data_IF_743268949839
#
_entry.id   IF_743268949839
#
_cell.length_a   1.000
_cell.length_b   1.000
_cell.length_c   1.000
_cell.angle_alpha   90.00
_cell.angle_beta   90.00
_cell.angle_gamma   90.00
#
_symmetry.space_group_name_H-M   'P 1'
#
loop_
_entity.id
_entity.type
_entity.pdbx_description
1 polymer ?
#
# COMPACT_ATOMS: atom_id res chain seq x y z
N UNK A 1 2.07 -1.70 4.95
CA UNK A 1 1.88 -2.30 3.18
C UNK A 1 2.25 -3.63 3.19
N UNK A 2 3.46 -4.82 4.15
CA UNK A 2 3.78 -5.59 3.39
C UNK A 2 3.56 -6.63 2.91
N UNK A 3 1.44 -6.52 3.87
CA UNK A 3 1.11 -7.95 3.26
C UNK A 3 0.47 -7.32 1.77
N UNK A 4 0.06 -6.11 1.43
CA UNK A 4 0.16 -5.95 -0.39
C UNK A 4 0.97 -6.09 -0.85
N UNK A 5 2.07 -5.61 -0.59
CA UNK A 5 2.91 -6.12 -1.85
C UNK A 5 3.21 -7.81 -1.84
N UNK A 6 3.07 -8.48 -1.24
CA UNK A 6 3.11 -9.91 -1.32
C UNK A 6 2.04 -10.36 -1.78
N UNK A 7 1.21 -10.17 -1.28
CA UNK A 7 -0.51 -10.27 -2.47
C UNK A 7 -0.55 -9.73 -3.88
N UNK A 8 0.49 -8.93 -4.16
CA UNK A 8 0.45 -8.19 -5.07
C UNK A 8 1.29 -8.81 -5.98
N UNK A 9 2.87 -9.78 -5.49
CA UNK A 9 3.91 -10.76 -6.20
C UNK A 9 2.93 -11.67 -6.52
N UNK A 10 2.14 -12.37 -5.46
CA UNK A 10 1.39 -13.62 -5.99
C UNK A 10 0.38 -13.13 -6.94
N UNK A 11 -0.34 -12.38 -7.28
CA UNK A 11 -1.38 -11.62 -8.37
C UNK A 11 -0.19 -11.97 -9.70
N UNK A 12 1.07 -11.24 -9.73
CA UNK A 12 1.82 -10.90 -10.91
C UNK A 12 1.81 -12.53 -11.58
N UNK A 13 2.46 -13.36 -10.08
CA UNK A 13 3.51 -14.84 -10.40
C UNK A 13 2.26 -15.49 -10.97
N UNK A 14 0.96 -15.47 -10.14
CA UNK A 14 -0.27 -16.86 -10.75
C UNK A 14 -0.28 -16.30 -12.26
N UNK A 15 -0.35 -18.23 -12.89
CA UNK A 15 -0.75 -17.75 -14.47
C UNK A 15 -2.32 -17.53 -14.35
N UNK A 16 -2.51 -16.67 -15.12
CA UNK A 16 -4.40 -16.94 -15.11
C UNK A 16 -4.98 -15.60 -14.27
N UNK A 17 -4.60 -15.42 -12.89
CA UNK A 17 -4.78 -14.30 -12.38
C UNK A 17 -5.31 -12.83 -12.58
N UNK A 18 -4.24 -12.08 -13.54
CA UNK A 18 -4.38 -11.01 -13.92
C UNK A 18 -4.88 -10.56 -14.83
N UNK A 19 -5.79 -11.87 -15.28
CA UNK A 19 -7.25 -12.09 -15.86
C UNK A 19 -7.97 -12.01 -15.46
N UNK A 20 -8.41 -11.94 -14.21
CA UNK A 20 -9.34 -12.43 -13.05
C UNK A 20 -10.39 -11.14 -12.93
N UNK A 21 -10.03 -9.89 -13.27
CA UNK A 21 -11.07 -8.91 -13.33
C UNK A 21 -10.83 -8.36 -15.13
N UNK A 22 -12.01 -8.42 -15.88
CA UNK A 22 -12.04 -8.28 -16.83
C UNK A 22 -12.20 -6.73 -17.57
N UNK A 23 -11.80 -6.61 -19.08
CA UNK A 23 -11.68 -5.24 -19.81
C UNK A 23 -12.17 -4.22 -20.03
N UNK A 24 -13.40 -4.44 -19.39
CA UNK A 24 -14.65 -3.99 -20.71
C UNK A 24 -14.81 -2.77 -19.82
N UNK A 25 -14.50 -1.60 -20.24
CA UNK A 25 -14.81 -0.22 -19.63
C UNK A 25 -13.90 0.36 -18.24
N UNK A 26 -13.48 1.39 -18.46
CA UNK A 26 -12.75 1.78 -17.19
C UNK A 26 -13.06 1.78 -15.69
N UNK A 27 -14.52 1.77 -15.89
CA UNK A 27 -15.41 2.09 -14.55
C UNK A 27 -15.55 0.60 -14.07
N UNK A 28 -16.00 -0.28 -15.07
CA UNK A 28 -16.39 -1.75 -14.89
C UNK A 28 -15.04 -2.52 -14.92
N UNK A 29 -13.94 -2.22 -14.75
CA UNK A 29 -12.44 -2.84 -14.68
C UNK A 29 -11.74 -2.45 -13.37
N UNK A 30 -11.98 -0.96 -13.14
CA UNK A 30 -11.46 -0.04 -11.98
C UNK A 30 -12.37 1.00 -11.58
N UNK A 31 -12.60 1.13 -10.12
CA UNK A 31 -12.42 0.06 -8.76
C UNK A 31 -13.40 -1.60 -8.80
N UNK A 32 -13.87 -1.53 -10.13
CA UNK A 32 -15.18 -2.87 -9.89
C UNK A 32 -14.63 -3.55 -10.76
N UNK A 33 -14.94 -5.15 -10.64
CA UNK A 33 -14.17 -6.41 -11.21
C UNK A 33 -15.17 -7.02 -12.09
N UNK A 34 -15.34 -6.92 -13.26
CA UNK A 34 -16.42 -7.11 -14.03
C UNK A 34 -17.21 -6.75 -14.05
N UNK A 35 -17.78 -5.16 -13.32
CA UNK A 35 -18.99 -4.37 -13.22
C UNK A 35 -19.54 -4.94 -11.60
N UNK A 36 -18.81 -5.87 -10.71
CA UNK A 36 -18.85 -6.03 -9.37
C UNK A 36 -17.80 -5.57 -8.44
N UNK A 37 -18.43 -5.16 -7.66
CA UNK A 37 -16.92 -4.91 -5.91
C UNK A 37 -16.91 -5.72 -5.29
N UNK A 38 -18.07 -6.98 -5.57
CA UNK A 38 -17.61 -8.45 -4.71
C UNK A 38 -18.01 -9.32 -5.66
N UNK A 39 -16.94 -10.22 -5.78
CA UNK A 39 -17.89 -11.16 -6.82
C UNK A 39 -17.67 -12.60 -5.69
N UNK A 40 -18.85 -13.62 -6.52
CA UNK A 40 -18.39 -15.10 -5.26
C UNK A 40 -17.33 -15.82 -6.28
N UNK A 41 -16.40 -16.05 -4.65
CA UNK A 41 -15.06 -16.42 -4.52
C UNK A 41 -15.39 -18.18 -5.24
N UNK A 42 -15.16 -18.49 -6.41
CA UNK A 42 -15.45 -19.90 -7.09
C UNK A 42 -13.80 -20.28 -7.18
N UNK A 43 -13.16 -19.45 -7.48
CA UNK A 43 -11.59 -20.04 -7.50
C UNK A 43 -10.57 -18.84 -6.95
N UNK A 44 -9.98 -19.17 -5.87
CA UNK A 44 -9.34 -17.96 -5.26
C UNK A 44 -7.91 -17.84 -5.89
N UNK A 45 -7.36 -19.03 -6.84
CA UNK A 45 -6.19 -18.78 -7.41
C UNK A 45 -6.39 -17.24 -8.44
N UNK A 46 -7.52 -17.97 -9.28
CA UNK A 46 -7.95 -17.00 -10.23
C UNK A 46 -8.72 -15.71 -9.88
N UNK A 47 -9.14 -15.42 -8.64
CA UNK A 47 -9.66 -14.33 -8.73
C UNK A 47 -8.77 -13.58 -7.34
N UNK A 48 -7.60 -13.68 -7.21
CA UNK A 48 -6.66 -13.24 -6.00
C UNK A 48 -6.29 -11.61 -6.53
N UNK A 49 -6.98 -11.29 -7.61
CA UNK A 49 -7.04 -10.19 -7.86
C UNK A 49 -7.57 -9.05 -6.91
N UNK A 50 -9.33 -9.55 -6.98
CA UNK A 50 -10.42 -9.20 -5.82
C UNK A 50 -9.79 -8.35 -4.37
N UNK A 51 -9.33 -9.73 -4.20
CA UNK A 51 -8.64 -10.06 -3.19
C UNK A 51 -7.61 -8.75 -2.76
N UNK A 52 -6.62 -8.86 -3.62
CA UNK A 52 -5.67 -8.09 -3.88
C UNK A 52 -6.22 -6.52 -3.95
N UNK A 53 -7.13 -6.48 -4.44
CA UNK A 53 -7.77 -4.72 -4.46
C UNK A 53 -8.91 -4.30 -3.08
N UNK A 54 -8.82 -5.35 -2.26
CA UNK A 54 -9.81 -5.36 -0.72
C UNK A 54 -8.36 -5.05 0.33
N UNK A 55 -7.70 -6.13 -0.21
CA UNK A 55 -6.24 -5.35 0.73
C UNK A 55 -5.24 -4.01 0.57
N UNK A 56 -5.66 -3.60 -0.35
CA UNK A 56 -4.83 -2.74 -0.44
C UNK A 56 -5.48 -1.69 -0.35
N UNK A 57 -7.14 -1.45 -0.63
CA UNK A 57 -7.64 -0.73 0.64
C UNK A 57 -8.30 -0.41 1.93
N UNK A 58 -8.07 -1.88 2.88
CA UNK A 58 -7.99 -1.76 3.83
C UNK A 58 -6.61 -1.48 4.21
N UNK A 59 -5.87 -1.59 4.02
CA UNK A 59 -4.56 -1.25 4.30
C UNK A 59 -3.92 0.16 4.17
N UNK A 60 -4.74 0.98 3.12
CA UNK A 60 -4.88 2.72 2.81
C UNK A 60 -5.65 2.93 3.59
N UNK A 61 -6.65 2.83 3.84
CA UNK A 61 -7.68 3.16 4.73
C UNK A 61 -6.79 3.14 6.54
N UNK A 62 -6.24 1.92 7.14
CA UNK A 62 -5.60 2.54 7.93
C UNK A 62 -4.44 3.24 8.05
N UNK A 63 -3.77 3.70 6.97
CA UNK A 63 -2.46 4.44 6.84
C UNK A 63 -3.24 5.98 6.80
N UNK A 64 -4.29 6.19 5.80
CA UNK A 64 -5.08 7.25 5.98
C UNK A 64 -5.51 7.74 7.74
N UNK A 65 -6.02 6.87 8.01
CA UNK A 65 -6.29 6.96 9.90
C UNK A 65 -5.58 7.11 10.48
N UNK A 66 -4.17 6.37 10.32
CA UNK A 66 -2.67 6.77 11.11
C UNK A 66 -2.31 8.12 10.94
N UNK A 67 -2.13 8.58 9.43
CA UNK A 67 -2.03 9.76 9.44
C UNK A 67 -2.98 11.14 9.83
N UNK A 68 -4.01 11.00 9.93
CA UNK A 68 -4.88 11.67 10.51
C UNK A 68 -4.83 11.54 12.08
N UNK A 69 -4.57 10.50 13.04
CA UNK A 69 -4.25 10.32 14.03
C UNK A 69 -2.63 11.43 14.53
N UNK A 70 -2.14 11.02 13.64
CA UNK A 70 -1.01 12.04 14.17
C UNK A 70 -0.55 13.58 13.53
N UNK A 71 -1.87 13.65 12.75
CA UNK A 71 -2.02 14.82 12.47
C UNK A 71 -2.50 15.70 13.35
N UNK A 72 -3.25 15.28 14.06
CA UNK A 72 -3.93 15.59 15.35
C UNK A 72 -3.21 15.98 17.07
N UNK A 73 -2.08 14.95 16.77
CA UNK A 73 -1.24 14.74 17.68
C UNK A 73 -0.12 15.57 17.85
N UNK A 74 0.35 16.30 16.37
CA UNK A 74 1.15 17.16 16.30
C UNK A 74 0.79 18.41 16.33
N UNK A 75 -0.90 18.91 16.35
CA UNK A 75 -1.50 20.07 16.28
C UNK A 75 -1.67 20.06 18.10
N UNK A 76 -1.52 19.51 18.64
CA UNK A 76 -1.32 19.47 20.10
C UNK A 76 -0.28 19.45 20.86
N UNK A 77 0.93 19.15 19.93
CA UNK A 77 2.44 19.17 20.60
C UNK A 77 3.28 19.13 19.20
N UNK A 78 4.65 20.17 19.43
CA UNK A 78 5.52 20.18 18.52
C UNK A 78 6.46 19.07 18.31
N UNK A 79 7.05 17.90 19.23
CA UNK A 79 7.51 17.12 19.25
C UNK A 79 6.70 15.86 18.27
N UNK A 80 7.11 15.46 16.78
CA UNK A 80 6.62 14.58 16.38
C UNK A 80 7.42 15.06 14.23
N UNK A 81 7.28 16.52 14.08
CA UNK A 81 6.80 16.77 13.12
C UNK A 81 7.75 15.96 11.65
N UNK A 82 9.13 15.61 12.22
CA UNK A 82 9.42 14.62 11.46
C UNK A 82 8.71 13.11 10.84
N UNK A 83 8.74 12.15 12.07
CA UNK A 83 7.70 11.38 12.30
C UNK A 83 6.44 11.48 11.30
N UNK A 84 6.01 13.01 11.40
CA UNK A 84 4.29 12.84 10.81
C UNK A 84 4.74 13.35 8.88
N UNK A 85 5.60 13.62 8.74
CA UNK A 85 6.11 13.80 7.22
C UNK A 85 6.86 12.30 6.84
N UNK A 86 7.26 11.69 7.68
CA UNK A 86 7.47 9.90 7.49
C UNK A 86 6.07 9.36 6.56
N UNK A 87 4.92 9.66 7.59
CA UNK A 87 4.40 8.75 7.53
C UNK A 87 3.51 9.28 6.16
N UNK A 88 3.26 10.58 6.33
CA UNK A 88 2.67 11.55 5.05
C UNK A 88 3.28 11.38 3.66
N UNK A 89 4.65 10.62 3.90
CA UNK A 89 5.43 10.48 2.69
C UNK A 89 5.01 8.32 1.96
N UNK A 90 4.85 7.93 3.02
CA UNK A 90 4.56 6.75 3.17
C UNK A 90 3.22 6.63 2.15
N UNK A 91 1.93 7.45 3.15
CA UNK A 91 0.96 7.44 2.68
C UNK A 91 0.90 8.38 1.10
N UNK A 92 1.09 9.14 1.12
CA UNK A 92 1.07 9.50 -0.12
C UNK A 92 1.37 8.83 -1.32
N UNK A 93 3.11 7.82 -1.01
CA UNK A 93 3.53 7.29 -1.86
C UNK A 93 2.73 5.75 -2.34
N UNK A 94 1.75 5.46 -0.98
CA UNK A 94 0.90 3.85 -1.03
C UNK A 94 -0.45 4.33 -2.00
N UNK A 95 -1.02 5.41 -1.73
CA UNK A 95 -2.32 6.46 -2.77
C UNK A 95 -1.86 6.88 -4.15
N UNK A 96 -0.05 7.01 -4.58
CA UNK A 96 0.36 7.06 -5.37
C UNK A 96 0.50 5.65 -6.39
N UNK A 97 1.22 4.98 -5.34
CA UNK A 97 0.92 3.32 -6.14
C UNK A 97 -0.21 2.89 -6.24
N UNK A 98 -1.30 2.91 -5.72
CA UNK A 98 -2.96 2.51 -5.93
C UNK A 98 -3.30 3.12 -7.03
N UNK A 99 -3.15 4.40 -7.79
CA UNK A 99 -3.14 5.00 -9.21
C UNK A 99 -2.40 4.37 -9.89
N UNK A 100 -1.49 4.27 -9.67
CA UNK A 100 -0.68 3.57 -10.76
C UNK A 100 -1.00 2.34 -11.34
N UNK A 101 -1.43 1.50 -10.10
CA UNK A 101 -1.79 0.33 -10.59
C UNK A 101 -3.51 0.49 -10.86
N UNK A 102 -4.51 1.21 -10.94
CA UNK A 102 -5.76 1.87 -11.85
C UNK A 102 -5.21 2.45 -13.13
N UNK A 103 -4.20 2.94 -13.11
CA UNK A 103 -3.90 3.03 -14.79
C UNK A 103 -2.97 2.35 -15.46
N UNK A 104 -2.36 1.18 -14.82
CA UNK A 104 -1.72 -0.12 -15.38
C UNK A 104 -3.32 -0.97 -15.87
N UNK A 105 -4.26 -0.54 -15.25
CA UNK A 105 -5.50 -1.42 -16.07
C UNK A 105 -6.35 -1.01 -17.13
N UNK A 106 -6.15 0.32 -16.79
CA UNK A 106 -6.97 1.48 -17.90
C UNK A 106 -6.10 1.33 -18.92
N UNK A 107 -4.99 1.34 -18.95
CA UNK A 107 -4.10 1.60 -20.43
C UNK A 107 -4.00 0.26 -21.60
N UNK A 108 -5.11 -0.32 -20.84
CA UNK A 108 -5.01 -1.93 -21.83
C UNK A 108 -5.66 -1.11 -23.35
N UNK A 109 -5.13 -0.86 -24.14
CA UNK A 109 -5.34 -0.85 -25.74
C UNK A 109 -4.43 -2.04 -26.54
N UNK A 110 -3.65 -2.73 -26.20
CA UNK A 110 -3.20 -3.31 -27.34
C UNK A 110 -2.81 -4.64 -27.10
N UNK A 111 -4.33 -5.26 -26.17
CA UNK A 111 -3.66 -7.24 -25.82
C UNK A 111 -2.71 -7.23 -25.02
N UNK A 112 -2.17 -7.30 -24.21
CA UNK A 112 -0.97 -7.60 -23.64
C UNK A 112 -0.53 -6.47 -22.84
N UNK A 113 -0.38 -7.06 -21.30
CA UNK A 113 0.24 -6.27 -19.64
C UNK A 113 1.13 -5.72 -19.97
N UNK A 114 1.31 -4.29 -19.63
CA UNK A 114 2.95 -3.62 -19.91
C UNK A 114 3.70 -4.22 -18.89
N UNK A 115 4.76 -4.44 -19.05
CA UNK A 115 5.62 -4.99 -17.84
C UNK A 115 6.08 -3.71 -17.72
N UNK A 116 6.55 -2.69 -17.75
CA UNK A 116 7.11 -1.61 -17.37
C UNK A 116 6.43 -0.79 -16.04
N UNK A 117 5.21 -0.69 -16.60
CA UNK A 117 3.77 -0.12 -15.08
C UNK A 117 3.94 -0.87 -14.22
N UNK A 118 3.52 -2.56 -14.34
CA UNK A 118 3.93 -3.35 -13.35
C UNK A 118 4.94 -3.56 -12.53
N UNK A 119 6.18 -4.00 -13.18
CA UNK A 119 7.90 -3.01 -12.34
C UNK A 119 7.80 -1.91 -12.00
N UNK A 120 7.24 -0.78 -11.99
CA UNK A 120 6.94 0.43 -11.87
C UNK A 120 5.83 0.38 -10.34
N UNK A 121 4.57 0.08 -10.69
CA UNK A 121 3.93 -0.65 -9.49
C UNK A 121 4.75 -1.55 -8.25
N UNK A 122 5.41 -2.12 -8.90
CA UNK A 122 6.37 -3.36 -7.76
C UNK A 122 7.50 -2.08 -7.01
N UNK A 123 7.85 -1.20 -7.44
CA UNK A 123 9.00 -0.31 -7.10
C UNK A 123 8.43 0.66 -6.25
N UNK A 124 7.07 1.02 -6.67
CA UNK A 124 7.15 2.18 -6.26
C UNK A 124 5.73 1.91 -4.56
N UNK A 125 5.49 0.72 -4.82
CA UNK A 125 4.71 -0.25 -3.34
C UNK A 125 6.12 -0.71 -2.61
N UNK A 126 7.06 -1.53 -3.33
CA UNK A 126 8.19 -1.01 -2.03
C UNK A 126 9.24 -0.16 -1.42
N UNK A 127 9.15 1.06 -2.30
CA UNK A 127 9.56 2.63 -1.57
C UNK A 127 8.65 2.78 -0.58
N UNK A 128 7.29 2.52 -0.24
CA UNK A 128 6.16 2.63 0.26
C UNK A 128 5.91 2.31 1.80
N UNK A 129 6.38 0.91 1.19
CA UNK A 129 7.16 0.22 2.61
C UNK A 129 8.31 0.66 3.12
N UNK A 130 9.48 0.56 2.33
CA UNK A 130 10.43 1.20 3.14
C UNK A 130 10.34 2.67 3.62
N UNK A 131 9.67 3.57 3.34
CA UNK A 131 9.67 4.81 4.12
C UNK A 131 8.87 4.28 5.01
N UNK A 132 7.41 3.67 5.18
CA UNK A 132 7.20 3.28 6.73
C UNK A 132 7.72 2.55 8.17
N UNK A 133 8.54 0.96 6.94
CA UNK A 133 9.45 0.47 7.98
C UNK A 133 10.69 1.56 8.42
N UNK A 134 11.05 2.46 7.76
CA UNK A 134 12.33 3.61 8.67
C UNK A 134 11.61 4.31 9.58
N UNK A 135 10.27 5.06 9.47
CA UNK A 135 9.47 5.68 10.73
C UNK A 135 9.33 4.67 11.68
N UNK A 136 8.75 3.29 11.71
CA UNK A 136 8.41 2.92 12.82
C UNK A 136 9.78 2.17 13.46
N UNK A 137 10.99 2.07 12.85
CA UNK A 137 12.49 2.04 13.32
C UNK A 137 12.73 2.99 14.12
N UNK A 138 12.49 4.01 13.57
CA UNK A 138 13.42 5.65 14.32
C UNK A 138 12.26 5.49 15.62
N UNK A 139 11.13 5.44 15.54
CA UNK A 139 10.16 5.36 16.84
C UNK A 139 10.44 4.29 17.62
N UNK A 140 10.90 3.30 17.52
CA UNK A 140 11.28 2.33 18.21
C UNK A 140 12.72 2.39 18.89
N UNK A 141 13.35 2.87 18.20
CA UNK A 141 15.15 3.38 18.73
C UNK A 141 14.84 3.93 20.13
N UNK A 142 13.85 5.21 19.07
CA UNK A 142 14.00 6.50 20.30
C UNK A 142 13.28 6.36 21.38
N UNK A 143 12.22 5.37 21.33
CA UNK A 143 11.34 4.66 22.43
C UNK A 143 11.96 3.54 23.54
N UNK A 144 13.60 3.82 22.86
CA UNK A 144 13.68 2.37 23.79
C UNK A 144 14.98 3.18 24.99
N UNK A 145 14.37 2.63 26.34
CA UNK A 145 14.98 3.48 27.48
C UNK A 145 16.69 2.82 27.74
N UNK A 146 17.29 3.94 27.04
CA UNK A 146 19.07 3.75 27.39
C UNK A 146 19.14 5.07 27.62
N UNK A 147 18.70 5.90 28.86
CA UNK A 147 18.96 6.87 29.26
C UNK A 147 19.00 6.94 30.62
N UNK A 148 18.47 5.77 31.85
CA UNK A 148 18.26 5.88 32.95
C UNK A 148 19.56 5.11 33.71
N UNK A 149 20.47 5.40 33.57
CA UNK A 149 21.94 4.70 34.01
C UNK A 149 23.59 5.18 33.68
N UNK A 150 23.68 6.62 33.79
CA UNK A 150 24.92 7.20 33.97
C UNK A 150 24.44 8.82 34.82
N UNK A 151 24.66 8.42 36.18
CA UNK A 151 24.74 9.43 36.98
C UNK A 151 24.65 8.42 38.76
N UNK A 152 25.62 9.05 39.06
CA UNK A 152 25.69 8.44 40.59
C UNK A 152 26.45 7.31 40.88
N UNK A 153 27.93 7.49 40.93
CA UNK A 153 28.54 6.70 42.41
C UNK A 153 30.00 7.65 42.40
N UNK A 154 30.35 8.85 42.97
CA UNK A 154 31.13 9.08 43.97
C UNK A 154 30.97 9.61 45.05
#
# INVERSE_FOLDING_TARGET
TLITLFSGVYVSTTPGANYGCGVDGMLDSWPLCNGMLVQDIENWELQSQIVHRWLVSMVGAMLALSSYKIWKDCEHGQSGIALRNWIWASTATYFGNGLLGASYIISWDSGSFSEYLSLAHLMVATVSFTILATAWLGVTVMSSPRGASITVED
#
